data_IF_399885480951
#
_entry.id   IF_399885480951
#
_cell.length_a   1.000
_cell.length_b   1.000
_cell.length_c   1.000
_cell.angle_alpha   90.00
_cell.angle_beta   90.00
_cell.angle_gamma   90.00
#
_symmetry.space_group_name_H-M   'P 1'
#
loop_
_entity.id
_entity.type
_entity.pdbx_description
1 polymer ?
#
# COMPACT_ATOMS: atom_id res chain seq x y z
N UNK A 1 -16.67 3.00 7.01
CA UNK A 1 -15.20 3.10 6.28
C UNK A 1 -14.87 1.90 5.74
N UNK A 2 -14.70 1.75 4.44
CA UNK A 2 -14.69 0.55 3.42
C UNK A 2 -13.46 -0.32 4.14
N UNK A 3 -13.98 -2.03 4.32
CA UNK A 3 -12.76 -2.87 4.87
C UNK A 3 -11.27 -2.35 4.20
N UNK A 4 -10.93 -2.23 3.58
CA UNK A 4 -9.37 -2.20 2.79
C UNK A 4 -8.94 -0.96 3.60
N UNK A 5 -9.87 -0.15 4.01
CA UNK A 5 -8.98 0.93 4.65
C UNK A 5 -8.67 0.72 5.83
N UNK A 6 -9.61 -0.18 6.55
CA UNK A 6 -8.86 -0.60 8.03
C UNK A 6 -7.99 -1.51 7.82
N UNK A 7 -7.47 -2.25 7.18
CA UNK A 7 -6.50 -3.00 7.12
C UNK A 7 -5.24 -2.14 6.73
N UNK A 8 -4.84 -1.03 5.97
CA UNK A 8 -3.92 -0.24 5.69
C UNK A 8 -3.86 0.54 7.16
N UNK A 9 -4.50 0.78 8.27
CA UNK A 9 -4.83 1.42 9.20
C UNK A 9 -3.96 0.50 10.52
N UNK A 10 -4.47 -0.52 10.01
CA UNK A 10 -3.89 -1.83 10.87
C UNK A 10 -2.65 -1.84 11.05
N UNK A 11 -2.63 -1.65 9.69
CA UNK A 11 -0.64 -1.86 9.15
C UNK A 11 -0.36 -1.20 9.97
N UNK A 12 -0.78 0.22 9.80
CA UNK A 12 -0.07 1.58 10.63
C UNK A 12 0.49 1.49 11.84
N UNK A 13 -1.30 1.02 12.62
CA UNK A 13 -0.97 0.82 13.70
C UNK A 13 0.42 -0.62 14.75
N UNK A 14 0.58 -1.41 13.93
CA UNK A 14 1.63 -2.37 14.03
C UNK A 14 2.88 -1.70 13.90
N UNK A 15 3.54 -0.88 13.09
CA UNK A 15 4.07 -0.16 12.75
C UNK A 15 4.44 1.26 14.20
N UNK A 16 3.48 1.34 14.50
CA UNK A 16 3.55 2.32 14.97
C UNK A 16 3.92 1.88 16.73
N UNK A 17 3.08 0.93 16.97
CA UNK A 17 3.60 -0.09 18.34
C UNK A 17 5.05 -0.40 18.41
N UNK A 18 5.36 -0.53 17.12
CA UNK A 18 7.02 -1.30 17.40
C UNK A 18 7.65 -0.52 17.26
N UNK A 19 7.62 0.91 16.99
CA UNK A 19 8.35 2.23 16.70
C UNK A 19 8.25 2.38 18.34
N UNK A 20 6.99 2.19 19.03
CA UNK A 20 7.55 2.73 20.38
C UNK A 20 8.81 2.01 21.27
N UNK A 21 9.28 0.82 20.65
CA UNK A 21 9.96 0.00 21.50
C UNK A 21 11.52 0.95 21.15
N UNK A 22 11.31 1.45 20.35
CA UNK A 22 12.83 2.77 20.20
C UNK A 22 12.91 3.15 21.53
N UNK A 23 11.59 3.79 21.96
CA UNK A 23 11.39 4.46 23.27
C UNK A 23 10.73 3.91 24.57
N UNK A 24 11.02 2.74 24.88
CA UNK A 24 10.50 1.92 26.11
C UNK A 24 10.34 2.27 27.40
N UNK A 25 9.51 1.63 28.06
CA UNK A 25 8.82 2.37 29.68
C UNK A 25 7.61 3.52 29.31
N UNK A 26 7.35 3.94 27.97
CA UNK A 26 6.60 5.01 28.30
C UNK A 26 4.76 4.39 28.40
N UNK A 27 4.13 5.15 28.50
CA UNK A 27 2.64 5.17 28.98
C UNK A 27 1.88 5.92 27.80
N UNK A 28 0.59 4.70 27.44
CA UNK A 28 -0.20 4.91 26.13
C UNK A 28 -1.32 5.67 26.58
N UNK A 29 -1.71 6.82 25.72
CA UNK A 29 -2.83 8.01 25.83
C UNK A 29 -3.66 7.78 24.87
N UNK A 30 -3.72 6.82 24.06
CA UNK A 30 -4.45 6.52 23.07
C UNK A 30 -5.72 6.16 23.09
N UNK A 31 -6.88 7.40 22.59
CA UNK A 31 -8.20 7.12 22.79
C UNK A 31 -8.89 6.33 22.41
N UNK A 32 -9.43 4.92 22.73
CA UNK A 32 -10.58 3.57 22.14
C UNK A 32 -11.87 4.36 21.50
N UNK A 33 -12.40 5.48 21.52
CA UNK A 33 -12.97 5.98 21.20
C UNK A 33 -13.56 7.66 21.02
N UNK A 34 -13.91 8.30 20.19
CA UNK A 34 -14.17 9.98 20.26
C UNK A 34 -14.68 10.50 21.78
N UNK A 35 -15.48 9.51 22.28
CA UNK A 35 -16.01 10.37 23.27
C UNK A 35 -14.73 9.72 24.45
N UNK A 36 -13.72 9.42 24.33
CA UNK A 36 -12.62 9.32 25.25
C UNK A 36 -11.93 10.81 24.75
N UNK A 37 -11.67 11.15 23.92
CA UNK A 37 -11.00 12.25 23.28
C UNK A 37 -10.25 13.47 24.52
N UNK A 38 -11.40 13.97 25.14
CA UNK A 38 -10.92 14.91 26.39
C UNK A 38 -10.53 14.36 27.37
N UNK A 39 -10.31 13.02 27.72
CA UNK A 39 -10.10 12.09 28.59
C UNK A 39 -8.55 11.96 28.58
N UNK A 40 -8.57 11.87 26.98
CA UNK A 40 -6.84 11.43 26.37
C UNK A 40 -5.98 13.24 26.54
N UNK A 41 -6.50 14.22 26.59
CA UNK A 41 -6.12 15.57 26.73
C UNK A 41 -5.56 15.81 28.20
N UNK A 42 -6.69 15.42 29.27
CA UNK A 42 -6.40 15.48 30.03
C UNK A 42 -4.90 14.91 31.15
N UNK A 43 -5.26 14.00 30.74
CA UNK A 43 -4.29 12.09 31.25
C UNK A 43 -3.27 12.71 30.54
N UNK A 44 -2.81 13.18 29.37
CA UNK A 44 -1.38 14.01 28.77
C UNK A 44 -1.02 14.75 29.23
N UNK A 45 -1.75 15.81 29.93
CA UNK A 45 -1.00 17.02 30.54
C UNK A 45 -0.59 17.37 31.88
N UNK A 46 -1.20 16.10 32.35
CA UNK A 46 -0.81 15.13 33.79
C UNK A 46 0.07 14.46 33.86
N UNK A 47 0.92 13.94 32.86
CA UNK A 47 1.76 13.12 32.47
C UNK A 47 3.04 14.13 31.92
N UNK A 48 2.94 15.03 31.66
CA UNK A 48 3.73 16.46 31.06
C UNK A 48 3.98 16.77 32.54
N UNK A 49 3.19 17.08 33.19
CA UNK A 49 3.41 17.75 34.36
C UNK A 49 4.28 17.17 35.82
N UNK A 50 3.84 15.91 35.43
CA UNK A 50 4.77 15.00 36.49
C UNK A 50 6.32 14.55 35.83
N UNK A 51 6.09 15.02 34.44
CA UNK A 51 7.81 14.60 34.11
C UNK A 51 8.38 13.28 33.82
N UNK A 52 6.88 12.47 32.81
CA UNK A 52 6.66 11.14 32.64
C UNK A 52 7.87 11.23 31.56
N UNK A 53 8.92 9.97 31.68
CA UNK A 53 10.04 10.25 30.59
C UNK A 53 9.45 9.66 28.87
N UNK A 54 8.23 8.95 28.38
CA UNK A 54 7.54 8.77 27.64
C UNK A 54 5.85 9.06 27.15
N UNK A 55 5.58 9.20 26.31
CA UNK A 55 4.33 9.13 26.05
C UNK A 55 4.04 8.76 24.86
N UNK A 56 3.05 7.90 25.07
CA UNK A 56 2.85 7.32 23.36
C UNK A 56 1.20 7.60 23.23
N UNK A 57 0.73 8.31 22.05
CA UNK A 57 -0.16 8.73 21.36
C UNK A 57 -0.79 9.66 22.14
N UNK A 58 -0.14 10.78 22.46
CA UNK A 58 -0.16 11.71 23.07
C UNK A 58 -0.82 13.08 23.02
N UNK A 59 -1.91 13.27 23.43
CA UNK A 59 -3.26 14.07 22.96
C UNK A 59 -2.95 15.61 23.14
N UNK A 60 -2.94 16.67 21.88
CA UNK A 60 -2.85 18.19 22.34
C UNK A 60 -3.85 18.82 21.68
N UNK A 61 -4.43 19.98 22.22
CA UNK A 61 -5.40 20.89 21.84
C UNK A 61 -5.04 22.34 21.68
N UNK A 62 -4.88 22.77 20.36
CA UNK A 62 -4.90 24.46 20.79
C UNK A 62 -5.79 24.93 19.13
N UNK A 63 -6.31 26.25 19.26
CA UNK A 63 -6.70 26.78 18.40
C UNK A 63 -8.18 25.44 17.83
N UNK A 64 -8.57 24.68 18.56
CA UNK A 64 -9.38 24.26 18.29
C UNK A 64 -9.34 22.95 17.25
N UNK A 65 -7.78 22.96 17.21
CA UNK A 65 -7.20 21.61 16.29
C UNK A 65 -7.03 20.30 17.34
N UNK A 66 -6.82 19.56 17.62
CA UNK A 66 -6.81 18.30 18.03
C UNK A 66 -5.56 17.40 17.41
N UNK A 67 -4.76 17.14 17.51
CA UNK A 67 -3.60 16.04 17.30
C UNK A 67 -3.60 14.82 18.02
N UNK A 68 -2.97 13.95 17.58
CA UNK A 68 -3.07 12.56 18.66
C UNK A 68 -1.07 12.07 17.97
N UNK A 69 0.31 12.61 18.73
CA UNK A 69 1.16 12.69 18.45
C UNK A 69 1.47 10.96 18.87
N UNK A 70 2.10 10.24 17.96
CA UNK A 70 2.32 9.04 18.28
C UNK A 70 3.42 8.32 18.98
N UNK A 71 4.57 9.75 19.33
CA UNK A 71 5.48 9.46 20.77
C UNK A 71 6.22 10.94 21.06
N UNK A 72 6.07 11.37 22.37
CA UNK A 72 6.64 12.01 23.27
C UNK A 72 7.40 11.78 23.88
N UNK A 73 9.13 12.33 23.91
CA UNK A 73 9.72 12.05 24.73
C UNK A 73 10.58 13.50 25.49
N UNK A 74 10.66 13.43 27.07
CA UNK A 74 10.83 14.11 27.56
C UNK A 74 12.59 14.17 27.50
N UNK A 75 13.03 14.95 26.99
CA UNK A 75 14.75 14.78 26.84
C UNK A 75 15.78 16.13 27.41
N UNK A 76 16.48 16.49 27.81
CA UNK A 76 17.04 17.35 28.71
C UNK A 76 16.92 18.78 28.15
N UNK A 77 16.59 18.29 26.89
CA UNK A 77 16.58 19.88 26.30
C UNK A 77 15.14 20.72 26.33
N UNK A 78 13.87 19.88 26.82
CA UNK A 78 12.65 20.22 26.59
C UNK A 78 12.03 18.39 26.05
N UNK A 79 10.56 18.86 25.81
CA UNK A 79 9.92 17.79 24.92
C UNK A 79 10.41 17.35 23.36
N UNK A 80 10.47 16.22 23.25
CA UNK A 80 10.68 15.89 21.22
C UNK A 80 9.41 14.91 20.97
N UNK A 81 8.92 15.45 20.08
CA UNK A 81 7.94 14.71 18.91
C UNK A 81 8.13 13.68 18.19
N UNK A 82 7.93 12.67 18.25
CA UNK A 82 8.00 11.75 17.18
C UNK A 82 7.30 11.01 16.30
N UNK A 83 6.56 11.72 14.89
CA UNK A 83 5.58 11.25 14.26
C UNK A 83 5.71 9.95 13.08
N UNK A 84 5.35 8.44 13.36
CA UNK A 84 5.79 7.16 12.64
C UNK A 84 5.03 6.79 11.54
N UNK A 85 5.55 6.89 10.54
CA UNK A 85 4.92 6.28 9.13
C UNK A 85 5.42 5.44 8.92
N UNK A 86 4.32 4.15 8.51
CA UNK A 86 4.25 3.08 7.95
C UNK A 86 4.89 3.40 5.92
N UNK A 87 5.80 3.91 5.84
CA UNK A 87 6.60 3.96 4.62
C UNK A 87 7.56 4.19 4.18
N UNK A 88 8.26 3.70 3.21
CA UNK A 88 10.26 3.53 3.19
C UNK A 88 10.84 4.88 2.65
N UNK A 89 9.91 5.98 3.09
CA UNK A 89 10.41 7.42 2.53
C UNK A 89 9.10 8.95 3.32
N UNK A 90 10.22 9.51 3.27
CA UNK A 90 9.38 10.85 3.18
C UNK A 90 8.67 11.82 2.00
N UNK A 91 7.39 12.16 2.27
CA UNK A 91 6.51 12.89 1.29
C UNK A 91 6.34 13.90 2.12
N UNK A 92 6.20 15.07 1.47
CA UNK A 92 5.39 16.33 1.72
C UNK A 92 4.27 16.60 2.38
N UNK A 93 3.05 15.62 2.49
CA UNK A 93 2.08 15.06 3.20
C UNK A 93 2.85 15.13 4.61
N UNK A 94 3.68 14.26 4.92
CA UNK A 94 4.01 13.75 6.16
C UNK A 94 5.13 14.93 6.42
N UNK A 95 5.79 15.86 5.97
CA UNK A 95 6.32 17.34 6.07
C UNK A 95 4.86 18.20 6.86
N UNK A 96 3.84 18.24 5.98
CA UNK A 96 2.92 18.90 6.65
C UNK A 96 2.08 18.22 7.98
N UNK A 97 2.12 17.08 7.94
CA UNK A 97 1.45 16.33 9.25
C UNK A 97 2.70 16.85 10.42
N UNK A 98 3.57 16.70 10.06
CA UNK A 98 4.89 17.17 11.31
C UNK A 98 4.72 18.89 11.14
N UNK A 99 4.58 19.79 10.53
CA UNK A 99 4.27 21.03 10.83
C UNK A 99 2.95 21.02 11.48
N UNK A 100 1.79 20.47 11.46
CA UNK A 100 0.34 21.02 12.16
C UNK A 100 0.53 20.14 13.46
N UNK A 101 0.97 19.79 13.53
CA UNK A 101 1.39 19.08 14.98
C UNK A 101 2.46 19.89 15.91
N UNK A 102 3.73 20.09 15.13
CA UNK A 102 4.37 21.11 15.70
C UNK A 102 3.69 22.41 16.28
N UNK A 103 2.95 23.00 15.62
CA UNK A 103 1.83 24.04 15.70
C UNK A 103 1.21 23.54 17.01
N UNK A 104 0.32 22.79 17.03
CA UNK A 104 -0.16 22.19 17.93
C UNK A 104 -0.47 22.84 19.15
N UNK A 105 0.53 21.52 18.97
CA UNK A 105 2.01 21.56 20.52
C UNK A 105 2.46 22.48 21.11
N UNK A 106 2.97 23.18 20.03
CA UNK A 106 3.52 24.23 20.79
C UNK A 106 2.65 25.53 20.86
N UNK A 107 1.58 25.65 20.44
CA UNK A 107 0.40 26.40 21.15
C UNK A 107 -0.27 26.09 22.30
N UNK A 108 0.03 25.09 22.87
CA UNK A 108 -0.16 24.40 24.18
C UNK A 108 0.55 25.30 24.95
N UNK A 109 1.42 25.98 24.97
CA UNK A 109 2.65 26.53 25.72
C UNK A 109 3.63 25.20 25.62
N UNK A 110 4.09 24.18 25.57
CA UNK A 110 4.53 23.07 25.76
C UNK A 110 5.82 23.55 25.04
N UNK A 111 7.16 23.71 25.80
CA UNK A 111 8.49 23.81 25.49
C UNK A 111 9.00 22.42 24.48
N UNK A 112 8.45 22.50 22.93
CA UNK A 112 8.91 21.38 21.97
C UNK A 112 10.60 21.34 21.80
N UNK A 113 11.04 20.95 21.61
CA UNK A 113 12.81 20.86 21.34
C UNK A 113 12.92 20.83 20.13
N UNK A 114 11.86 20.27 19.54
CA UNK A 114 12.16 19.60 17.61
C UNK A 114 10.71 18.73 17.84
N UNK A 115 10.83 18.32 16.50
CA UNK A 115 10.23 17.07 15.83
C UNK A 115 10.46 16.56 14.66
N UNK A 116 10.67 15.06 14.94
CA UNK A 116 11.08 13.99 14.18
C UNK A 116 10.30 13.57 13.29
N UNK A 117 10.46 12.78 12.14
CA UNK A 117 9.59 11.71 11.36
C UNK A 117 10.22 10.27 11.82
N UNK A 118 10.05 9.91 12.17
CA UNK A 118 10.34 8.35 12.05
C UNK A 118 9.75 7.23 10.95
N UNK A 119 10.73 6.88 10.28
CA UNK A 119 10.06 5.65 9.09
C UNK A 119 10.52 4.56 8.52
N UNK A 120 10.18 3.73 7.96
CA UNK A 120 10.95 2.19 7.33
C UNK A 120 11.79 2.58 6.64
N UNK A 121 13.45 1.88 6.79
CA UNK A 121 14.27 1.86 6.49
C UNK A 121 14.38 0.32 5.44
N UNK A 122 14.05 1.13 3.87
CA UNK A 122 13.97 0.23 2.76
C UNK A 122 15.36 -0.54 2.49
N UNK A 123 16.43 -0.28 2.95
CA UNK A 123 17.49 -1.13 3.62
C UNK A 123 17.79 -2.41 4.32
N UNK A 124 17.43 -2.09 5.14
CA UNK A 124 16.93 -2.93 6.42
C UNK A 124 17.22 -4.41 5.86
N UNK A 125 18.11 -5.41 6.36
CA UNK A 125 17.80 -6.58 6.21
C UNK A 125 17.26 -7.61 6.95
N UNK A 126 16.53 -8.29 7.39
CA UNK A 126 15.84 -9.00 8.26
C UNK A 126 17.36 -10.09 8.85
N UNK A 127 17.78 -10.21 10.32
CA UNK A 127 18.70 -11.17 10.91
C UNK A 127 17.74 -12.23 11.22
N UNK A 128 18.22 -12.29 12.46
CA UNK A 128 17.78 -13.89 13.53
C UNK A 128 16.20 -13.05 13.83
N UNK A 129 16.66 -12.20 14.52
CA UNK A 129 15.90 -10.82 15.39
C UNK A 129 15.66 -9.81 14.41
N UNK A 130 14.37 -8.64 15.24
CA UNK A 130 14.29 -7.56 14.70
C UNK A 130 15.61 -6.50 15.45
N UNK A 131 15.91 -6.09 14.60
CA UNK A 131 16.72 -5.02 15.26
C UNK A 131 15.99 -3.47 14.39
N UNK A 132 15.55 -3.13 15.80
CA UNK A 132 14.27 -2.07 15.82
C UNK A 132 15.42 -0.67 14.66
N UNK A 133 16.87 0.15 15.66
CA UNK A 133 17.54 0.59 15.40
C UNK A 133 18.25 0.69 14.03
N UNK A 134 17.92 -0.26 13.08
CA UNK A 134 18.09 -0.86 11.51
C UNK A 134 17.23 -0.70 11.10
N UNK A 135 16.17 -1.11 11.23
CA UNK A 135 14.53 -1.53 10.98
C UNK A 135 14.01 0.58 10.44
N UNK A 136 14.64 1.30 11.46
CA UNK A 136 13.94 2.62 11.48
C UNK A 136 14.47 3.53 11.34
N UNK A 137 14.73 4.45 10.37
CA UNK A 137 15.30 5.94 10.23
C UNK A 137 13.97 6.98 10.68
N UNK A 138 15.28 8.09 12.00
CA UNK A 138 14.70 9.01 12.46
C UNK A 138 15.13 9.94 11.62
N UNK A 139 14.44 10.94 11.66
CA UNK A 139 15.50 12.42 10.85
C UNK A 139 14.35 13.57 11.38
N UNK A 140 15.36 14.12 12.62
CA UNK A 140 14.47 15.34 12.59
C UNK A 140 14.08 16.93 11.85
N UNK A 141 13.00 16.88 11.42
CA UNK A 141 11.88 18.04 10.26
C UNK A 141 12.08 18.97 11.25
N UNK A 142 12.59 19.61 12.19
CA UNK A 142 12.26 20.64 12.78
C UNK A 142 12.23 22.40 11.90
N UNK A 143 13.11 22.35 11.79
CA UNK A 143 13.33 23.63 10.49
C UNK A 143 12.18 23.75 8.99
N UNK A 144 11.78 22.00 8.83
CA UNK A 144 11.06 21.74 7.59
C UNK A 144 9.38 22.18 7.93
N UNK A 145 9.27 22.14 9.43
CA UNK A 145 7.55 22.39 10.03
C UNK A 145 7.76 23.76 10.40
N UNK A 146 8.88 24.68 10.75
CA UNK A 146 9.26 25.65 11.20
C UNK A 146 8.84 26.30 9.78
N UNK A 147 9.48 26.02 8.93
CA UNK A 147 9.25 27.12 7.52
C UNK A 147 7.63 26.57 7.13
N UNK A 148 6.78 25.74 7.32
CA UNK A 148 5.90 25.75 7.33
C UNK A 148 4.26 26.26 7.92
N UNK A 149 4.82 26.60 8.90
CA UNK A 149 4.27 27.15 9.87
C UNK A 149 3.12 28.58 9.64
N UNK A 150 3.78 29.41 8.43
CA UNK A 150 2.52 30.17 7.96
C UNK A 150 1.61 29.86 7.27
N UNK A 151 2.10 28.56 6.39
CA UNK A 151 1.10 27.75 5.37
C UNK A 151 -0.33 27.40 6.34
N UNK A 152 0.25 26.53 7.45
CA UNK A 152 -0.53 25.74 8.31
C UNK A 152 -1.46 26.42 9.08
N UNK A 153 -1.30 27.72 9.48
CA UNK A 153 -2.07 28.45 10.07
C UNK A 153 -2.85 29.32 9.50
N UNK A 154 -2.70 29.36 8.18
CA UNK A 154 -3.42 29.89 7.01
C UNK A 154 -4.69 28.48 6.51
N UNK A 155 -4.01 27.85 6.73
CA UNK A 155 -4.98 26.39 6.53
C UNK A 155 -5.72 26.04 7.54
N UNK A 156 -5.60 26.05 8.44
CA UNK A 156 -6.43 26.25 9.91
C UNK A 156 -7.57 27.02 9.83
N UNK A 157 -7.14 28.58 9.48
CA UNK A 157 -8.41 29.39 9.24
C UNK A 157 -9.62 29.36 8.02
N UNK A 158 -8.72 27.92 6.94
CA UNK A 158 -9.70 28.12 5.76
C UNK A 158 -10.36 26.89 6.20
N UNK A 159 -9.50 25.93 6.39
CA UNK A 159 -10.66 24.81 7.19
C UNK A 159 -11.93 24.61 7.75
N UNK A 160 -11.27 25.81 9.13
CA UNK A 160 -12.72 26.10 10.20
C UNK A 160 -13.84 27.19 9.18
N UNK A 161 -13.07 27.84 8.66
CA UNK A 161 -14.20 28.44 7.32
C UNK A 161 -15.05 27.94 7.23
N UNK A 162 -14.53 26.71 6.33
CA UNK A 162 -15.23 25.48 5.51
C UNK A 162 -15.83 24.80 6.28
N UNK A 163 -15.44 24.46 7.55
CA UNK A 163 -16.68 23.64 8.55
C UNK A 163 -17.96 24.13 9.33
N UNK A 164 -17.66 25.77 8.82
CA UNK A 164 -18.85 26.36 9.61
C UNK A 164 -19.85 26.87 8.34
N UNK A 165 -19.94 26.48 7.18
CA UNK A 165 -20.51 26.59 5.84
C UNK A 165 -21.89 25.72 6.45
N UNK A 166 -22.70 26.16 5.63
CA UNK A 166 -24.62 25.64 5.88
C UNK A 166 -24.40 24.28 5.06
N UNK A 167 -23.50 25.01 3.58
CA UNK A 167 -23.61 23.63 3.01
C UNK A 167 -22.08 23.37 2.07
N UNK A 168 -21.75 22.22 1.54
CA UNK A 168 -20.62 21.80 0.91
C UNK A 168 -19.82 23.08 -0.20
N UNK A 169 -18.71 23.28 0.17
CA UNK A 169 -18.37 24.40 -1.26
C UNK A 169 -18.73 24.19 -2.29
N UNK A 170 -18.83 25.17 -2.99
CA UNK A 170 -19.63 24.62 -5.03
C UNK A 170 -17.69 24.61 -5.56
N UNK A 171 -17.34 23.88 -5.24
CA UNK A 171 -16.51 23.21 -6.00
C UNK A 171 -16.66 22.42 -6.96
N UNK A 172 -16.38 22.53 -7.99
CA UNK A 172 -16.81 21.54 -8.92
C UNK A 172 -15.94 20.02 -8.99
N UNK A 173 -16.26 18.76 -9.26
CA UNK A 173 -15.38 18.31 -9.22
C UNK A 173 -13.74 18.19 -10.36
N UNK A 174 -12.74 17.10 -9.50
CA UNK A 174 -11.47 17.72 -10.36
C UNK A 174 -10.36 16.66 -9.52
N UNK A 175 -9.02 16.87 -10.15
CA UNK A 175 -8.02 16.51 -9.50
C UNK A 175 -7.71 16.15 -8.21
N UNK A 176 -8.16 17.49 -7.49
CA UNK A 176 -8.45 17.37 -5.61
C UNK A 176 -8.87 16.33 -5.29
N UNK A 177 -9.85 15.32 -5.90
CA UNK A 177 -10.83 14.40 -5.55
C UNK A 177 -9.96 13.13 -5.29
N UNK A 178 -8.86 13.39 -5.83
CA UNK A 178 -7.38 11.77 -5.62
C UNK A 178 -6.24 12.12 -5.25
N UNK A 179 -6.17 12.98 -4.98
CA UNK A 179 -4.77 13.56 -4.79
C UNK A 179 -4.44 14.61 -3.21
N UNK A 180 -3.88 14.10 -2.80
CA UNK A 180 -2.87 13.32 -2.60
C UNK A 180 -3.44 11.55 -2.27
N UNK A 181 -4.89 11.49 -1.79
CA UNK A 181 -5.66 10.55 -1.66
C UNK A 181 -7.07 10.54 -2.23
N UNK A 182 -7.78 9.48 -2.32
CA UNK A 182 -9.21 9.19 -2.96
C UNK A 182 -10.12 9.86 -1.96
N UNK A 183 -10.35 11.02 -2.41
CA UNK A 183 -11.53 11.62 -0.95
C UNK A 183 -12.78 10.37 -1.08
N UNK A 184 -13.43 10.78 0.16
CA UNK A 184 -14.47 9.88 1.07
C UNK A 184 -16.01 10.15 0.34
N UNK A 185 -16.05 10.95 -0.55
CA UNK A 185 -17.18 11.47 -0.85
C UNK A 185 -17.18 11.32 -2.52
N UNK A 186 -16.30 11.03 -3.44
CA UNK A 186 -16.04 10.58 -4.74
C UNK A 186 -17.42 9.75 -5.16
N UNK A 187 -17.76 8.97 -4.42
CA UNK A 187 -19.46 8.29 -5.15
C UNK A 187 -20.64 9.38 -4.86
N UNK A 188 -20.18 10.30 -4.28
CA UNK A 188 -21.39 11.27 -3.61
C UNK A 188 -21.29 12.19 -4.88
N UNK A 189 -20.38 12.91 -4.90
CA UNK A 189 -19.94 14.35 -5.61
C UNK A 189 -20.21 13.65 -7.17
N UNK A 190 -19.14 12.58 -7.86
CA UNK A 190 -19.23 12.60 -9.19
C UNK A 190 -20.61 11.54 -9.85
N UNK A 191 -21.27 11.14 -9.38
CA UNK A 191 -22.73 10.74 -9.45
C UNK A 191 -23.51 11.19 -10.96
N UNK A 192 -23.02 12.51 -11.25
CA UNK A 192 -23.86 12.78 -12.39
C UNK A 192 -23.15 13.34 -13.49
N UNK A 193 -21.77 12.85 -13.19
CA UNK A 193 -20.53 12.88 -14.70
C UNK A 193 -20.89 12.55 -15.14
N UNK A 194 -21.05 12.73 -16.32
CA UNK A 194 -20.91 11.86 -17.54
C UNK A 194 -19.53 10.98 -17.73
N UNK A 195 -19.83 9.59 -17.40
CA UNK A 195 -18.39 8.84 -17.87
C UNK A 195 -18.47 8.90 -19.11
N UNK A 196 -17.09 9.40 -20.11
CA UNK A 196 -16.92 9.15 -21.29
C UNK A 196 -17.07 7.83 -21.74
N UNK A 197 -17.61 7.02 -22.79
CA UNK A 197 -18.34 5.92 -23.33
C UNK A 197 -17.02 5.33 -23.28
N UNK A 198 -16.78 4.21 -23.02
CA UNK A 198 -15.60 3.66 -22.61
C UNK A 198 -15.28 3.13 -24.00
N UNK A 199 -14.09 3.65 -24.69
CA UNK A 199 -14.30 2.59 -26.11
C UNK A 199 -13.81 1.35 -25.54
N UNK A 200 -14.63 0.15 -26.38
CA UNK A 200 -13.85 -1.07 -26.77
C UNK A 200 -12.92 -1.44 -27.05
N UNK A 201 -11.86 -2.34 -25.83
CA UNK A 201 -10.58 -2.69 -25.79
C UNK A 201 -10.46 -2.91 -27.39
N UNK A 202 -11.16 -3.65 -27.87
CA UNK A 202 -11.25 -3.98 -30.08
C UNK A 202 -10.73 -2.65 -30.97
N UNK A 203 -11.44 -2.00 -30.23
CA UNK A 203 -11.10 -0.56 -31.17
C UNK A 203 -9.83 0.50 -30.74
N UNK A 204 -9.02 0.01 -29.77
CA UNK A 204 -7.84 0.71 -29.50
C UNK A 204 -7.22 -0.06 -29.66
N UNK A 205 -7.01 -1.46 -30.02
CA UNK A 205 -5.76 -2.37 -30.80
C UNK A 205 -5.40 -2.11 -32.34
N UNK A 206 -4.48 -2.29 -32.89
CA UNK A 206 -3.94 -2.25 -33.89
C UNK A 206 -3.92 -4.30 -34.29
N UNK A 207 -5.40 -4.48 -34.90
CA UNK A 207 -5.40 -6.09 -34.84
C UNK A 207 -3.93 -6.95 -35.84
N UNK A 208 -4.08 -5.70 -36.92
CA UNK A 208 -2.62 -6.18 -37.86
C UNK A 208 -1.32 -6.89 -36.86
N UNK A 209 -0.79 -5.36 -36.33
CA UNK A 209 0.60 -5.73 -35.56
C UNK A 209 0.26 -6.59 -34.42
N UNK A 210 -0.69 -7.02 -33.88
CA UNK A 210 -0.62 -8.30 -32.80
C UNK A 210 -0.52 -9.42 -33.81
N UNK A 211 -1.14 -9.82 -35.51
CA UNK A 211 -1.16 -10.95 -36.08
C UNK A 211 0.76 -11.20 -35.98
N UNK A 212 1.37 -10.08 -36.72
CA UNK A 212 2.26 -10.35 -36.42
C UNK A 212 3.54 -10.77 -35.17
N UNK A 213 3.16 -10.21 -33.97
CA UNK A 213 4.21 -10.36 -32.83
C UNK A 213 3.41 -11.64 -32.20
N UNK A 214 2.58 -12.54 -32.36
CA UNK A 214 1.91 -13.45 -31.55
C UNK A 214 1.39 -14.75 -32.56
N UNK A 215 2.04 -14.47 -33.99
CA UNK A 215 1.67 -15.86 -34.55
C UNK A 215 2.42 -17.35 -33.95
N UNK A 216 3.76 -17.00 -33.62
CA UNK A 216 4.17 -18.10 -32.96
C UNK A 216 3.74 -18.35 -31.57
N UNK A 217 3.15 -18.25 -30.84
CA UNK A 217 2.56 -18.46 -29.93
C UNK A 217 2.42 -19.71 -28.80
N UNK A 218 3.42 -20.16 -28.33
CA UNK A 218 3.49 -21.79 -27.97
C UNK A 218 2.24 -22.42 -27.44
N UNK A 219 1.58 -23.70 -27.80
CA UNK A 219 0.56 -24.53 -28.12
C UNK A 219 0.15 -24.74 -26.73
N UNK A 220 1.30 -25.18 -26.26
CA UNK A 220 1.49 -25.74 -24.61
C UNK A 220 1.84 -25.10 -23.53
N UNK A 221 1.31 -24.32 -23.11
CA UNK A 221 1.22 -23.07 -22.11
C UNK A 221 -0.02 -23.36 -21.19
N UNK A 222 0.87 -22.96 -19.92
CA UNK A 222 -0.03 -22.81 -18.55
C UNK A 222 0.14 -21.36 -18.57
N UNK A 223 -1.16 -20.95 -17.48
CA UNK A 223 -1.20 -19.56 -17.07
C UNK A 223 -0.90 -19.58 -15.64
N UNK A 224 -0.40 -18.70 -15.12
CA UNK A 224 0.21 -18.08 -13.85
C UNK A 224 -0.28 -17.21 -13.49
N UNK A 225 -0.77 -16.76 -12.02
CA UNK A 225 -0.92 -16.16 -10.97
C UNK A 225 -0.59 -15.59 -9.77
N UNK A 226 1.14 -15.09 -9.69
CA UNK A 226 1.47 -15.16 -8.65
C UNK A 226 0.90 -14.46 -7.69
N UNK A 227 0.61 -14.51 -6.46
CA UNK A 227 0.09 -13.63 -5.23
C UNK A 227 1.19 -13.47 -4.49
N UNK A 228 1.60 -11.75 -4.75
CA UNK A 228 2.87 -11.08 -3.78
C UNK A 228 2.01 -10.57 -2.70
N UNK A 229 3.19 -10.27 -1.52
CA UNK A 229 2.63 -9.25 -0.43
C UNK A 229 3.82 -8.34 -0.58
N UNK A 230 3.90 -7.35 -0.10
CA UNK A 230 4.64 -6.15 0.53
C UNK A 230 4.77 -5.84 1.82
N UNK A 231 5.25 -6.93 2.82
CA UNK A 231 5.14 -6.81 4.41
C UNK A 231 5.96 -4.99 4.69
N UNK A 232 5.73 -4.11 5.57
CA UNK A 232 6.14 -3.20 5.98
C UNK A 232 7.32 -3.52 6.84
N UNK A 233 7.14 -4.73 7.52
CA UNK A 233 8.04 -5.39 8.61
C UNK A 233 8.45 -6.51 7.70
N UNK A 234 10.00 -6.74 7.55
CA UNK A 234 10.15 -8.73 6.61
C UNK A 234 9.79 -9.18 7.64
N UNK A 235 9.59 -10.38 7.34
CA UNK A 235 9.16 -11.70 7.73
C UNK A 235 9.77 -12.91 7.91
N UNK A 236 10.66 -12.75 7.07
CA UNK A 236 11.31 -13.70 7.05
C UNK A 236 13.38 -13.29 6.73
N UNK A 237 14.28 -14.09 7.28
CA UNK A 237 15.85 -13.92 7.48
C UNK A 237 15.97 -13.69 5.95
N UNK A 238 16.67 -12.42 5.87
CA UNK A 238 17.29 -11.94 4.27
C UNK A 238 16.29 -11.01 3.83
N UNK A 239 15.46 -11.26 4.18
CA UNK A 239 14.09 -10.10 3.49
C UNK A 239 14.64 -8.88 4.16
N UNK A 240 14.01 -7.98 3.24
CA UNK A 240 13.79 -6.46 3.32
C UNK A 240 12.54 -5.71 3.63
N UNK A 241 12.16 -4.73 4.29
CA UNK A 241 10.67 -3.78 4.26
C UNK A 241 10.40 -3.48 2.82
N UNK A 242 9.01 -3.79 2.35
CA UNK A 242 8.35 -3.88 1.28
C UNK A 242 8.80 -4.73 -0.14
N UNK A 243 9.75 -6.04 0.50
CA UNK A 243 10.26 -6.77 -0.70
C UNK A 243 8.78 -7.15 -1.06
N UNK A 244 8.69 -7.53 -2.35
CA UNK A 244 7.49 -8.32 -2.88
C UNK A 244 8.41 -9.81 -2.70
N UNK A 245 7.29 -10.62 -1.81
CA UNK A 245 7.22 -12.19 -1.91
C UNK A 245 5.99 -12.67 -2.27
N UNK A 246 6.05 -13.85 -3.27
CA UNK A 246 5.18 -14.54 -3.67
C UNK A 246 4.90 -15.54 -2.61
N UNK A 247 3.07 -15.09 -2.14
CA UNK A 247 3.11 -16.28 -1.13
C UNK A 247 2.22 -17.07 -1.32
N UNK A 248 2.32 -17.31 -2.59
CA UNK A 248 0.76 -18.45 -3.45
C UNK A 248 1.28 -17.72 -4.87
N UNK A 249 0.16 -18.83 -5.83
CA UNK A 249 0.00 -18.89 -7.09
C UNK A 249 -1.25 -19.33 -7.48
N UNK A 250 -1.60 -18.90 -8.57
CA UNK A 250 -3.36 -19.62 -9.49
C UNK A 250 -2.33 -20.04 -10.68
N UNK A 251 -3.04 -21.30 -11.26
CA UNK A 251 -2.52 -21.45 -12.08
C UNK A 251 -3.20 -22.35 -12.90
N UNK A 252 -3.58 -22.37 -14.45
CA UNK A 252 -4.56 -22.87 -15.27
C UNK A 252 -3.65 -23.78 -16.05
N UNK A 253 -4.19 -24.87 -16.37
CA UNK A 253 -4.25 -25.68 -17.50
C UNK A 253 -4.66 -26.63 -18.11
N UNK A 254 -4.66 -26.31 -19.46
CA UNK A 254 -6.07 -26.76 -20.30
C UNK A 254 -7.35 -26.27 -20.06
N UNK A 255 -7.59 -25.34 -19.80
CA UNK A 255 -8.86 -24.02 -19.35
C UNK A 255 -9.10 -25.06 -18.11
N UNK A 256 -8.17 -25.88 -17.15
CA UNK A 256 -9.04 -25.76 -15.54
C UNK A 256 -8.19 -25.16 -14.66
N UNK A 257 -8.26 -23.91 -13.74
CA UNK A 257 -7.85 -23.31 -12.83
C UNK A 257 -7.94 -24.29 -11.34
N UNK A 258 -6.44 -23.81 -10.79
CA UNK A 258 -6.27 -24.08 -8.82
C UNK A 258 -5.84 -23.40 -8.55
N UNK A 259 -5.46 -22.85 -7.40
CA UNK A 259 -4.67 -22.00 -6.42
C UNK A 259 -4.06 -22.36 -5.27
N UNK A 260 -2.96 -22.20 -4.70
CA UNK A 260 -2.01 -22.43 -3.67
C UNK A 260 -2.07 -21.71 -2.61
N UNK A 261 -1.69 -21.44 -1.88
CA UNK A 261 -1.38 -20.55 -0.75
C UNK A 261 -0.26 -21.24 0.31
N UNK A 262 0.87 -20.64 0.52
CA UNK A 262 1.54 -21.83 1.95
C UNK A 262 1.38 -21.06 2.98
N UNK A 263 1.72 -21.59 4.01
CA UNK A 263 1.47 -21.36 5.15
C UNK A 263 3.07 -20.21 5.55
N UNK A 264 2.75 -20.03 6.78
CA UNK A 264 3.77 -19.11 7.72
C UNK A 264 5.16 -19.48 8.04
N UNK A 265 5.33 -20.74 8.43
CA UNK A 265 6.38 -21.48 9.10
C UNK A 265 7.63 -21.30 8.42
N UNK A 266 7.53 -20.87 7.46
CA UNK A 266 8.85 -20.42 6.52
C UNK A 266 9.32 -19.73 4.99
N UNK A 267 9.77 -18.87 4.50
CA UNK A 267 9.68 -18.32 3.50
C UNK A 267 8.73 -18.89 2.60
N UNK A 268 7.94 -18.69 1.93
CA UNK A 268 7.02 -19.40 1.03
C UNK A 268 7.05 -19.37 -0.33
N UNK A 269 8.30 -18.50 -0.70
CA UNK A 269 9.23 -18.82 -2.12
C UNK A 269 9.71 -19.94 -1.93
N UNK A 270 10.68 -20.44 -1.17
CA UNK A 270 11.57 -21.50 -1.12
C UNK A 270 10.44 -23.05 -1.18
N UNK A 271 9.38 -22.66 -1.19
CA UNK A 271 7.71 -23.78 -1.04
C UNK A 271 7.79 -23.80 -2.74
N UNK A 272 7.35 -22.35 -2.61
CA UNK A 272 6.66 -22.42 -4.17
C UNK A 272 8.00 -22.57 -4.98
N UNK A 273 9.14 -21.94 -5.16
CA UNK A 273 10.32 -22.38 -5.82
C UNK A 273 10.11 -24.47 -5.86
N UNK A 274 10.33 -25.11 -5.01
CA UNK A 274 10.41 -26.50 -5.11
C UNK A 274 9.04 -27.20 -5.62
N UNK A 275 7.70 -26.35 -5.28
CA UNK A 275 6.24 -26.80 -6.06
C UNK A 275 6.58 -26.49 -7.69
N UNK A 276 6.99 -25.62 -8.14
CA UNK A 276 6.96 -25.22 -9.49
C UNK A 276 8.15 -25.87 -9.80
N UNK A 277 8.64 -26.06 -9.41
CA UNK A 277 10.30 -27.24 -9.99
C UNK A 277 9.70 -28.57 -10.17
N UNK A 278 8.94 -29.07 -9.66
CA UNK A 278 8.02 -30.27 -9.85
C UNK A 278 6.59 -29.47 -11.10
N UNK A 279 7.27 -28.33 -11.85
CA UNK A 279 5.89 -27.79 -12.52
C UNK A 279 5.16 -28.78 -13.83
N UNK A 280 4.19 -29.19 -14.15
CA UNK A 280 3.46 -30.10 -14.97
C UNK A 280 4.45 -30.85 -16.10
N UNK A 281 4.58 -32.30 -16.17
CA UNK A 281 5.17 -32.62 -17.83
C UNK A 281 4.16 -32.58 -18.53
N UNK A 282 5.02 -31.84 -20.02
CA UNK A 282 4.81 -31.35 -21.20
C UNK A 282 4.10 -29.93 -21.15
N UNK A 283 4.16 -28.93 -20.06
CA UNK A 283 4.20 -27.36 -20.54
C UNK A 283 5.67 -27.31 -20.81
N UNK A 284 5.72 -26.64 -21.63
CA UNK A 284 7.03 -25.87 -22.43
C UNK A 284 7.00 -24.29 -21.64
N UNK A 285 6.31 -23.37 -21.34
CA UNK A 285 5.66 -22.08 -21.09
C UNK A 285 5.03 -21.86 -20.01
N UNK A 286 5.20 -20.71 -19.31
CA UNK A 286 4.65 -20.46 -18.26
C UNK A 286 4.15 -18.76 -19.14
N UNK A 287 2.79 -18.43 -19.21
CA UNK A 287 2.25 -17.16 -19.43
C UNK A 287 1.63 -16.60 -17.89
N UNK A 288 2.12 -15.23 -17.81
CA UNK A 288 1.39 -14.29 -16.92
C UNK A 288 1.32 -12.93 -17.71
N UNK A 289 0.80 -11.78 -16.56
CA UNK A 289 0.99 -10.88 -17.15
C UNK A 289 1.42 -9.85 -16.43
N UNK A 290 2.35 -9.18 -16.79
CA UNK A 290 3.16 -8.16 -15.35
C UNK A 290 4.22 -8.75 -14.27
N UNK A 291 4.17 -10.22 -14.63
CA UNK A 291 5.16 -10.68 -13.18
C UNK A 291 6.04 -11.87 -13.46
N UNK A 292 6.98 -11.67 -15.21
CA UNK A 292 7.41 -12.33 -15.94
C UNK A 292 8.86 -11.88 -15.07
N UNK A 293 9.36 -11.03 -14.52
CA UNK A 293 10.52 -10.76 -13.93
C UNK A 293 10.41 -11.92 -12.64
N UNK A 294 9.79 -11.33 -12.00
CA UNK A 294 9.70 -12.09 -10.46
C UNK A 294 8.94 -13.54 -10.77
N UNK A 295 8.60 -14.06 -11.64
CA UNK A 295 8.57 -15.50 -12.05
C UNK A 295 9.78 -16.00 -12.77
N UNK A 296 10.66 -15.49 -13.68
CA UNK A 296 11.70 -16.27 -14.30
C UNK A 296 12.91 -15.93 -13.05
N UNK A 297 12.60 -15.54 -11.98
CA UNK A 297 13.87 -15.73 -10.90
C UNK A 297 13.42 -16.59 -9.83
N UNK A 298 12.09 -16.99 -10.05
CA UNK A 298 11.24 -18.15 -9.39
C UNK A 298 11.44 -19.34 -10.16
N UNK A 299 11.33 -19.70 -10.97
CA UNK A 299 11.44 -20.54 -11.96
C UNK A 299 12.90 -21.30 -11.98
N UNK A 300 12.97 -22.61 -12.33
CA UNK A 300 13.52 -23.51 -12.69
C UNK A 300 13.98 -23.00 -14.00
N UNK A 301 15.54 -23.17 -14.54
CA UNK A 301 15.58 -23.39 -16.04
C UNK A 301 15.10 -24.38 -16.75
N UNK A 302 14.78 -24.35 -17.90
CA UNK A 302 14.15 -24.98 -19.00
C UNK A 302 12.30 -24.87 -19.24
N UNK A 303 12.35 -23.83 -18.31
CA UNK A 303 10.68 -23.38 -18.72
C UNK A 303 10.45 -22.20 -18.87
N UNK A 304 10.04 -21.72 -20.35
CA UNK A 304 10.05 -20.48 -20.63
C UNK A 304 8.86 -19.63 -19.77
N UNK A 305 9.31 -18.54 -19.78
CA UNK A 305 8.66 -17.45 -19.41
C UNK A 305 8.05 -16.17 -19.84
N UNK A 306 7.14 -16.20 -20.69
CA UNK A 306 6.17 -15.67 -21.35
C UNK A 306 5.14 -14.57 -20.58
N UNK A 307 5.46 -13.18 -20.70
CA UNK A 307 5.00 -11.79 -20.20
C UNK A 307 4.10 -11.20 -21.27
N UNK A 308 3.14 -11.31 -21.54
CA UNK A 308 2.29 -11.23 -22.68
C UNK A 308 2.76 -9.30 -22.48
N UNK A 309 2.49 -8.20 -21.14
CA UNK A 309 2.75 -7.00 -20.69
C UNK A 309 3.92 -6.88 -21.63
N UNK A 310 5.18 -7.59 -21.16
CA UNK A 310 6.19 -7.10 -22.11
C UNK A 310 6.01 -7.64 -23.85
N UNK A 311 5.37 -8.34 -24.23
CA UNK A 311 5.15 -8.58 -25.12
C UNK A 311 4.82 -7.40 -26.05
N UNK A 312 3.32 -6.98 -25.76
CA UNK A 312 2.71 -5.52 -25.95
C UNK A 312 3.26 -4.45 -26.19
N UNK A 313 4.40 -4.46 -24.94
CA UNK A 313 5.38 -2.91 -24.50
C UNK A 313 6.21 -3.07 -25.77
N UNK A 314 6.41 -4.21 -26.33
CA UNK A 314 7.99 -4.06 -27.37
C UNK A 314 7.44 -3.25 -28.75
N UNK A 315 5.78 -3.30 -28.95
CA UNK A 315 5.87 -2.71 -29.97
C UNK A 315 4.98 -1.85 -30.59
N UNK A 316 5.37 -0.17 -30.34
CA UNK A 316 4.96 0.98 -30.45
C UNK A 316 3.60 0.90 -31.33
N UNK A 317 3.88 -0.48 -32.70
CA UNK A 317 2.68 -0.26 -33.56
C UNK A 317 1.43 -0.77 -32.93
N UNK A 318 1.42 -1.06 -31.90
CA UNK A 318 0.44 -1.93 -30.96
C UNK A 318 -0.68 -0.71 -30.50
N UNK A 319 -0.04 0.76 -30.10
CA UNK A 319 -0.66 1.62 -29.99
C UNK A 319 -0.12 3.13 -30.08
N UNK A 320 -0.81 4.05 -30.81
CA UNK A 320 -0.70 5.05 -31.21
C UNK A 320 0.44 5.97 -29.75
N UNK A 321 -0.42 6.26 -28.88
CA UNK A 321 0.89 6.95 -27.82
C UNK A 321 0.70 6.24 -26.51
N UNK A 322 2.31 5.15 -25.76
CA UNK A 322 2.12 5.00 -24.55
C UNK A 322 3.51 5.80 -24.29
N UNK A 323 3.78 6.47 -23.33
CA UNK A 323 4.59 7.17 -22.40
C UNK A 323 4.71 6.61 -20.97
N UNK A 324 4.35 6.16 -20.70
CA UNK A 324 4.32 6.14 -19.01
C UNK A 324 3.43 5.16 -18.34
N UNK A 325 3.49 5.38 -17.06
CA UNK A 325 3.01 3.93 -16.12
C UNK A 325 1.53 4.42 -15.81
N UNK A 326 0.97 5.42 -16.59
CA UNK A 326 -0.87 5.60 -16.28
C UNK A 326 -1.26 4.82 -17.51
N UNK A 327 -0.33 4.60 -18.84
CA UNK A 327 -0.82 3.64 -20.32
C UNK A 327 -0.50 2.06 -19.54
N UNK A 328 0.06 1.37 -18.45
CA UNK A 328 0.32 0.16 -18.06
C UNK A 328 -1.26 0.11 -17.40
N UNK A 329 -1.82 0.72 -16.64
CA UNK A 329 -3.04 1.01 -16.16
C UNK A 329 -4.26 1.17 -16.95
N UNK A 330 -3.89 1.60 -17.96
CA UNK A 330 -5.32 1.60 -19.15
C UNK A 330 -4.89 0.14 -19.49
N UNK A 331 -4.05 -0.22 -20.01
CA UNK A 331 -3.88 -1.72 -20.49
C UNK A 331 -4.59 -2.64 -19.31
N UNK A 332 -4.68 -2.71 -18.18
CA UNK A 332 -5.19 -3.84 -17.34
C UNK A 332 -6.68 -3.35 -17.31
N UNK A 333 -7.25 -2.09 -17.64
CA UNK A 333 -8.45 -1.85 -17.43
C UNK A 333 -9.15 -2.53 -18.83
N UNK A 334 -8.15 -1.82 -19.84
CA UNK A 334 -8.67 -2.56 -21.78
C UNK A 334 -9.20 -3.66 -21.52
N UNK A 335 -8.15 -4.67 -20.96
CA UNK A 335 -8.16 -6.01 -21.26
C UNK A 335 -9.25 -6.57 -20.06
N UNK A 336 -9.93 -6.03 -18.58
CA UNK A 336 -10.10 -6.53 -17.83
C UNK A 336 -9.45 -6.87 -16.85
N UNK A 337 -8.34 -6.81 -17.02
CA UNK A 337 -7.13 -7.28 -15.73
C UNK A 337 -7.38 -6.54 -14.15
N UNK A 338 -8.13 -5.53 -14.33
CA UNK A 338 -8.24 -4.58 -13.52
C UNK A 338 -9.70 -4.31 -13.32
N UNK A 339 -10.37 -5.36 -13.08
CA UNK A 339 -12.06 -4.92 -12.82
C UNK A 339 -12.42 -3.93 -12.08
N UNK A 340 -11.55 -4.29 -10.50
CA UNK A 340 -11.81 -3.49 -9.45
C UNK A 340 -10.15 -3.09 -8.76
N UNK A 341 -10.05 -2.16 -9.03
CA UNK A 341 -8.83 -1.20 -8.93
C UNK A 341 -8.29 -0.76 -7.21
N UNK A 342 -9.26 -1.28 -6.45
CA UNK A 342 -9.48 -1.34 -5.15
C UNK A 342 -8.96 -2.52 -4.28
N UNK A 343 -9.55 -3.70 -5.04
CA UNK A 343 -9.49 -4.93 -4.29
C UNK A 343 -8.30 -5.63 -4.44
N UNK A 344 -7.34 -6.13 -5.25
CA UNK A 344 -6.68 -6.61 -5.82
C UNK A 344 -5.01 -6.65 -5.01
N UNK A 345 -5.04 -5.40 -5.13
CA UNK A 345 -2.99 -5.18 -3.97
C UNK A 345 -3.01 -4.77 -3.11
N UNK A 346 -3.91 -3.78 -2.71
CA UNK A 346 -4.14 -3.42 -1.41
C UNK A 346 -4.43 -4.74 -0.06
N UNK A 347 -6.00 -5.29 -0.82
CA UNK A 347 -6.38 -6.42 0.30
C UNK A 347 -5.46 -7.31 0.03
N UNK A 348 -4.75 -8.09 -1.10
CA UNK A 348 -3.62 -9.10 -1.10
C UNK A 348 -2.81 -9.03 -0.11
N UNK A 349 -2.29 -7.44 0.22
CA UNK A 349 -0.71 -7.48 0.67
C UNK A 349 -1.45 -7.27 2.52
N UNK A 350 -2.06 -6.71 2.57
CA UNK A 350 -3.32 -6.70 3.93
C UNK A 350 -3.31 -8.04 4.35
N UNK A 351 -4.40 -8.45 3.42
CA UNK A 351 -4.65 -10.10 3.63
C UNK A 351 -3.37 -11.52 4.16
N UNK A 352 -2.50 -10.63 3.48
CA UNK A 352 -1.14 -11.54 3.40
C UNK A 352 -0.32 -11.58 4.97
N UNK A 353 -0.27 -9.53 4.63
CA UNK A 353 0.40 -9.32 6.34
C UNK A 353 -0.55 -10.01 7.28
N UNK A 354 -2.18 -9.88 7.11
CA UNK A 354 -2.64 -10.73 8.08
C UNK A 354 -2.78 -11.81 9.10
N UNK A 355 -2.92 -12.77 7.36
CA UNK A 355 -2.95 -14.39 7.74
C UNK A 355 -1.36 -14.47 8.17
N UNK A 356 -0.37 -14.02 7.70
CA UNK A 356 0.67 -13.95 8.21
C UNK A 356 1.44 -13.98 9.81
N UNK A 357 0.71 -12.82 10.05
CA UNK A 357 0.80 -12.38 11.69
C UNK A 357 0.06 -12.22 12.36
N UNK A 358 -0.83 -13.56 12.30
CA UNK A 358 -2.04 -14.63 12.91
C UNK A 358 -3.08 -13.01 13.83
N UNK A 359 -3.07 -12.05 13.34
CA UNK A 359 -3.85 -11.57 13.81
C UNK A 359 -5.55 -11.33 13.21
N UNK A 360 -5.92 -12.39 12.43
CA UNK A 360 -6.83 -12.13 11.67
C UNK A 360 -7.31 -13.68 11.46
N UNK A 361 -8.81 -14.11 12.32
CA UNK A 361 -9.33 -14.84 12.04
C UNK A 361 -10.48 -14.29 11.24
N UNK A 362 -10.53 -15.18 10.30
CA UNK A 362 -12.14 -15.51 9.50
C UNK A 362 -11.90 -16.05 8.22
N UNK A 363 -12.78 -16.81 8.50
CA UNK A 363 -13.46 -17.91 7.07
C UNK A 363 -13.47 -17.13 5.81
N UNK A 364 -13.10 -18.01 4.83
CA UNK A 364 -13.19 -17.52 3.42
C UNK A 364 -12.28 -16.36 2.56
N UNK A 365 -11.54 -15.94 3.68
CA UNK A 365 -10.41 -15.58 3.12
C UNK A 365 -9.45 -15.77 1.80
N UNK A 366 -8.91 -17.13 1.97
CA UNK A 366 -8.67 -18.50 1.21
C UNK A 366 -9.54 -18.04 -0.44
N UNK A 367 -10.70 -18.56 0.25
CA UNK A 367 -11.86 -18.45 -0.96
C UNK A 367 -11.88 -17.50 -2.17
N UNK A 368 -11.91 -16.30 -1.05
CA UNK A 368 -11.57 -14.76 -1.90
C UNK A 368 -10.52 -14.96 -2.64
N UNK A 369 -8.95 -15.51 -2.34
CA UNK A 369 -7.90 -14.80 -2.71
C UNK A 369 -8.03 -16.05 -3.91
N UNK A 370 -8.60 -17.26 -4.34
CA UNK A 370 -8.87 -18.18 -4.95
C UNK A 370 -9.59 -18.10 -6.44
N UNK A 371 -10.83 -17.54 -6.12
CA UNK A 371 -11.52 -16.86 -6.48
C UNK A 371 -11.27 -15.66 -7.63
N UNK A 372 -10.21 -14.41 -7.07
CA UNK A 372 -9.63 -13.81 -7.28
C UNK A 372 -8.37 -13.69 -8.82
N UNK A 373 -7.63 -15.01 -8.22
CA UNK A 373 -6.50 -16.04 -8.84
C UNK A 373 -6.71 -16.35 -10.33
N UNK A 374 -8.40 -17.01 -10.25
CA UNK A 374 -9.26 -17.62 -11.09
C UNK A 374 -9.59 -16.84 -11.93
N UNK A 375 -10.57 -15.94 -11.85
CA UNK A 375 -10.60 -14.88 -12.29
C UNK A 375 -9.39 -14.00 -13.38
N UNK A 376 -8.54 -13.86 -12.85
CA UNK A 376 -7.76 -13.28 -13.53
C UNK A 376 -6.95 -13.71 -14.30
N UNK A 377 -6.52 -15.14 -13.95
CA UNK A 377 -6.05 -16.64 -14.87
C UNK A 377 -7.07 -16.44 -15.90
N UNK A 378 -8.50 -16.78 -16.09
CA UNK A 378 -9.11 -16.79 -16.97
C UNK A 378 -9.52 -15.42 -18.33
N UNK A 379 -9.50 -14.59 -17.39
CA UNK A 379 -9.04 -13.22 -18.20
C UNK A 379 -7.38 -13.10 -19.01
N UNK A 380 -6.43 -13.53 -18.36
CA UNK A 380 -5.17 -13.92 -19.22
C UNK A 380 -5.34 -15.27 -20.27
N UNK A 381 -5.77 -15.65 -19.97
CA UNK A 381 -6.38 -16.78 -20.87
C UNK A 381 -7.38 -16.53 -22.01
N UNK A 382 -8.33 -16.11 -21.82
CA UNK A 382 -9.06 -15.05 -22.95
C UNK A 382 -8.34 -14.20 -23.98
N UNK A 383 -7.47 -13.59 -23.24
CA UNK A 383 -6.57 -12.53 -23.75
C UNK A 383 -5.67 -13.38 -24.89
N UNK A 384 -4.80 -14.43 -24.22
CA UNK A 384 -3.79 -15.18 -25.00
C UNK A 384 -4.82 -15.81 -26.02
N UNK A 385 -6.08 -16.83 -25.80
CA UNK A 385 -6.64 -16.87 -26.70
C UNK A 385 -6.96 -16.52 -28.05
N UNK A 386 -7.36 -14.91 -27.49
CA UNK A 386 -7.85 -13.66 -28.41
C UNK A 386 -6.62 -13.90 -30.06
N UNK A 387 -5.15 -13.51 -28.75
CA UNK A 387 -4.03 -13.16 -29.47
C UNK A 387 -3.37 -13.86 -30.53
N UNK A 388 -4.24 -15.69 -30.15
CA UNK A 388 -3.21 -16.33 -31.07
C UNK A 388 -4.49 -16.64 -32.45
N UNK A 389 -5.63 -16.33 -31.99
CA UNK A 389 -6.73 -16.34 -32.85
C UNK A 389 -6.90 -15.63 -34.51
N UNK A 390 -5.83 -14.32 -33.71
CA UNK A 390 -5.89 -13.29 -34.59
C UNK A 390 -4.52 -13.71 -36.20
#
# INVERSE_FOLDING_TARGET
MPKERLIVFQRGHKVGELAQELFPGGVNMSPGHPAAFRKALVNTQEKIKEGFPVIYEAAFQHDQVMIFLDILVHTGSGWHAYEVKSSGGISDTYLLDAALQYHVITGTGIKLSGISLVHINKEYVLGDEVDLKGLFKIIDVTEEALSRRKYVTEQIIREKEALGLEHSPKIDVGPHCREPYDCDFLGHCWKNVPVPPEKEPKDQINAEAFRKVFSDLPKDAAFVKLLPMRAAIPMYRGTHPYQEIAYGYGLMINGKTSARIFGNDSNPEEQLKTELKSAPEGISTLICFGQGHKLRNLMPGGVDVLDLRDHILKDSSFYTSLKDKSDLERLKIIFGLEKDKKLSEYVSDAIAEHYYLKDFPDEGVEEKIEEYASSYLQTIHDLYSYLRSI
#
